data_IF_328474703571
#
_entry.id   IF_328474703571
#
_cell.length_a   1.000
_cell.length_b   1.000
_cell.length_c   1.000
_cell.angle_alpha   90.00
_cell.angle_beta   90.00
_cell.angle_gamma   90.00
#
_symmetry.space_group_name_H-M   'P 1'
#
loop_
_entity.id
_entity.type
_entity.pdbx_description
1 polymer ?
#
# COMPACT_ATOMS: atom_id res chain seq x y z
N UNK A 1 -13.66 58.06 -51.27
CA UNK A 1 -13.87 58.27 -49.95
C UNK A 1 -13.83 56.52 -49.58
N UNK A 2 -12.53 56.51 -48.38
CA UNK A 2 -12.25 54.96 -47.52
C UNK A 2 -12.21 53.87 -47.92
N UNK A 3 -11.04 53.11 -47.60
CA UNK A 3 -10.12 53.40 -46.20
C UNK A 3 -8.87 52.24 -46.59
N UNK A 4 -7.86 53.18 -46.68
CA UNK A 4 -6.74 52.02 -46.39
C UNK A 4 -6.77 51.18 -44.73
N UNK A 5 -6.88 50.04 -45.01
CA UNK A 5 -6.84 48.80 -44.10
C UNK A 5 -5.02 49.21 -44.29
N UNK A 6 -4.73 50.21 -43.08
CA UNK A 6 -3.75 49.81 -42.37
C UNK A 6 -3.44 48.70 -41.13
N UNK A 7 -1.99 47.80 -41.53
CA UNK A 7 -1.67 46.54 -41.50
C UNK A 7 -0.85 46.93 -40.15
N UNK A 8 -1.47 47.71 -39.39
CA UNK A 8 -0.17 47.36 -38.38
C UNK A 8 0.15 46.42 -37.43
N UNK A 9 1.24 45.34 -38.05
CA UNK A 9 1.73 44.18 -37.20
C UNK A 9 2.38 44.60 -35.72
N UNK A 10 1.46 44.32 -35.13
CA UNK A 10 2.17 44.45 -33.38
C UNK A 10 3.40 43.87 -33.45
N UNK A 11 4.68 44.48 -33.81
CA UNK A 11 6.07 43.82 -33.13
C UNK A 11 5.84 43.42 -31.42
N UNK A 12 5.46 42.18 -31.40
CA UNK A 12 5.56 41.58 -30.12
C UNK A 12 7.13 41.42 -29.40
N UNK A 13 7.27 42.38 -28.69
CA UNK A 13 8.82 42.99 -27.73
C UNK A 13 8.53 41.67 -26.80
N UNK A 14 9.02 40.56 -26.92
CA UNK A 14 9.09 39.54 -26.22
C UNK A 14 10.21 40.58 -24.93
N UNK A 15 9.66 40.06 -23.99
CA UNK A 15 10.48 40.24 -22.42
C UNK A 15 11.37 39.33 -22.10
N UNK A 16 12.92 39.78 -21.77
CA UNK A 16 13.83 38.43 -21.71
C UNK A 16 13.13 37.85 -20.40
N UNK A 17 12.68 38.65 -19.59
CA UNK A 17 12.26 37.93 -18.22
C UNK A 17 11.26 37.23 -18.37
N UNK A 18 10.09 37.24 -19.25
CA UNK A 18 8.97 36.22 -19.78
C UNK A 18 9.48 35.41 -20.25
N UNK A 19 10.57 34.87 -21.13
CA UNK A 19 11.35 34.02 -21.51
C UNK A 19 11.85 33.20 -20.60
N UNK A 20 12.54 33.75 -19.32
CA UNK A 20 12.79 33.26 -18.28
C UNK A 20 12.24 32.47 -17.23
N UNK A 21 10.95 32.99 -17.20
CA UNK A 21 9.65 32.33 -16.66
C UNK A 21 9.33 31.32 -17.02
N UNK A 22 8.67 31.32 -18.23
CA UNK A 22 8.70 30.36 -19.42
C UNK A 22 9.37 28.95 -19.26
N UNK A 23 10.57 29.27 -19.12
CA UNK A 23 12.09 28.68 -19.07
C UNK A 23 11.98 27.87 -17.68
N UNK A 24 11.29 28.38 -16.90
CA UNK A 24 11.30 27.64 -15.15
C UNK A 24 10.15 26.82 -14.92
N UNK A 25 8.92 27.63 -15.70
CA UNK A 25 7.74 26.47 -15.53
C UNK A 25 8.31 25.22 -16.32
N UNK A 26 8.86 25.42 -17.94
CA UNK A 26 8.92 24.30 -17.99
C UNK A 26 9.75 23.05 -17.56
N UNK A 27 10.89 24.04 -16.76
CA UNK A 27 11.66 22.91 -16.18
C UNK A 27 10.68 22.31 -14.67
N UNK A 28 10.28 22.76 -14.20
CA UNK A 28 9.26 22.60 -13.19
C UNK A 28 8.45 21.01 -13.97
N UNK A 29 7.62 21.34 -15.11
CA UNK A 29 6.65 20.51 -16.19
C UNK A 29 7.89 19.68 -15.86
N UNK A 30 8.79 19.56 -16.46
CA UNK A 30 9.36 18.47 -16.96
C UNK A 30 10.52 17.84 -15.50
N UNK A 31 10.55 18.20 -14.66
CA UNK A 31 10.55 17.64 -13.21
C UNK A 31 9.47 16.82 -12.89
N UNK A 32 8.44 17.49 -12.97
CA UNK A 32 6.90 16.38 -12.36
C UNK A 32 7.34 15.24 -13.19
N UNK A 33 7.59 15.34 -14.28
CA UNK A 33 7.22 14.61 -15.61
C UNK A 33 8.17 13.42 -15.69
N UNK A 34 9.50 13.96 -15.24
CA UNK A 34 10.79 12.61 -14.94
C UNK A 34 10.62 12.11 -13.65
N UNK A 35 9.80 12.75 -12.77
CA UNK A 35 10.14 11.93 -11.75
C UNK A 35 8.87 10.71 -11.38
N UNK A 36 7.85 11.33 -12.51
CA UNK A 36 6.85 10.27 -12.96
C UNK A 36 7.45 8.74 -13.43
N UNK A 37 7.73 9.52 -15.16
CA UNK A 37 8.33 8.32 -15.66
C UNK A 37 9.45 7.69 -14.55
N UNK A 38 10.18 8.22 -13.90
CA UNK A 38 10.99 7.69 -13.46
C UNK A 38 11.07 6.54 -12.30
N UNK A 39 9.67 6.35 -11.35
CA UNK A 39 9.08 5.90 -11.30
C UNK A 39 8.69 4.42 -11.36
N UNK A 40 7.89 4.46 -12.48
CA UNK A 40 7.84 3.50 -14.01
C UNK A 40 8.97 2.88 -14.51
N UNK A 41 10.04 3.30 -14.95
CA UNK A 41 11.07 3.25 -15.79
C UNK A 41 12.33 2.47 -14.85
N UNK A 42 12.82 2.55 -13.40
CA UNK A 42 13.57 2.68 -12.72
C UNK A 42 12.86 1.29 -12.12
N UNK A 43 11.54 0.81 -11.48
CA UNK A 43 10.65 -0.40 -10.85
C UNK A 43 10.90 -1.15 -11.65
N UNK A 44 10.61 -1.28 -13.05
CA UNK A 44 10.12 -1.41 -14.59
C UNK A 44 11.64 -2.17 -14.62
N UNK A 45 12.78 -1.32 -14.67
CA UNK A 45 14.37 -2.31 -15.17
C UNK A 45 14.62 -2.87 -14.18
N UNK A 46 14.55 -2.94 -12.49
CA UNK A 46 14.75 -3.59 -12.03
C UNK A 46 13.72 -4.95 -12.09
N UNK A 47 12.62 -5.39 -12.39
CA UNK A 47 11.97 -6.38 -12.48
C UNK A 47 12.11 -6.62 -13.99
N UNK A 48 12.89 -6.66 -14.95
CA UNK A 48 12.81 -6.86 -15.90
C UNK A 48 14.91 -7.64 -16.02
N UNK A 49 15.40 -7.70 -14.65
CA UNK A 49 16.57 -8.00 -14.13
C UNK A 49 16.24 -9.25 -12.98
N UNK A 50 15.67 -9.11 -12.48
CA UNK A 50 15.38 -10.56 -11.45
C UNK A 50 14.32 -10.91 -11.72
N UNK A 51 14.53 -12.25 -11.52
CA UNK A 51 13.27 -13.08 -11.41
C UNK A 51 12.17 -13.58 -10.83
N UNK A 52 11.27 -13.46 -10.82
CA UNK A 52 9.98 -13.22 -9.84
C UNK A 52 10.07 -14.57 -8.63
N UNK A 53 10.12 -14.64 -7.56
CA UNK A 53 10.25 -15.47 -6.42
C UNK A 53 9.03 -15.27 -5.94
N UNK A 54 7.97 -16.40 -5.09
CA UNK A 54 7.15 -16.72 -4.71
C UNK A 54 7.78 -16.59 -2.99
N UNK A 55 6.87 -15.66 -2.39
CA UNK A 55 7.06 -15.00 -1.80
C UNK A 55 5.79 -15.30 -0.42
N UNK A 56 6.24 -15.64 1.05
CA UNK A 56 4.96 -15.51 2.08
C UNK A 56 4.97 -14.06 2.96
N UNK A 57 3.94 -13.66 3.17
CA UNK A 57 3.83 -12.23 3.14
C UNK A 57 2.37 -12.06 4.38
N UNK A 58 3.34 -12.12 5.61
CA UNK A 58 2.29 -12.45 7.04
C UNK A 58 1.49 -10.72 7.00
N UNK A 59 -0.02 -10.33 6.82
CA UNK A 59 -0.31 -9.13 6.70
C UNK A 59 -1.61 -9.18 7.87
N UNK A 60 -1.84 -8.13 8.24
CA UNK A 60 -2.90 -7.88 9.01
C UNK A 60 -4.07 -6.45 8.67
N UNK A 61 -5.19 -7.01 8.96
CA UNK A 61 -6.45 -6.08 8.63
C UNK A 61 -6.84 -5.74 10.31
N UNK A 62 -6.77 -4.19 10.57
CA UNK A 62 -7.73 -4.53 11.91
C UNK A 62 -9.06 -3.42 11.97
N UNK A 63 -9.82 -3.38 12.58
CA UNK A 63 -11.29 -2.75 12.76
C UNK A 63 -12.23 -3.34 11.51
N UNK A 64 -12.54 -4.76 11.69
CA UNK A 64 -13.41 -4.96 9.67
C UNK A 64 -14.52 -5.51 10.35
N UNK A 65 -15.25 -5.14 9.51
CA UNK A 65 -16.50 -5.65 10.29
C UNK A 65 -16.95 -6.81 9.97
N UNK A 66 -17.94 -7.44 10.41
CA UNK A 66 -18.13 -9.03 10.38
C UNK A 66 -18.32 -9.35 9.60
N UNK A 67 -19.46 -8.99 8.85
CA UNK A 67 -19.76 -9.01 7.27
C UNK A 67 -18.80 -9.09 6.15
N UNK A 68 -17.79 -7.75 6.49
CA UNK A 68 -16.62 -7.80 5.74
C UNK A 68 -15.87 -9.19 6.13
N UNK A 69 -15.72 -9.38 6.85
CA UNK A 69 -14.71 -10.35 7.19
C UNK A 69 -14.94 -11.92 6.81
N UNK A 70 -16.04 -12.26 6.84
CA UNK A 70 -16.85 -13.16 5.99
C UNK A 70 -16.30 -13.31 4.85
N UNK A 71 -16.02 -12.22 4.28
CA UNK A 71 -15.55 -12.51 2.31
C UNK A 71 -14.74 -12.53 2.26
N UNK A 72 -13.77 -12.73 3.16
CA UNK A 72 -12.60 -13.31 2.99
C UNK A 72 -11.73 -15.03 3.48
N UNK A 73 -11.52 -15.72 3.32
CA UNK A 73 -11.33 -17.13 3.59
C UNK A 73 -9.69 -17.26 3.19
N UNK A 74 -9.36 -19.16 3.42
CA UNK A 74 -8.39 -19.33 3.25
C UNK A 74 -8.45 -19.66 1.81
N UNK A 75 -7.20 -19.91 0.84
CA UNK A 75 -7.62 -20.04 -0.55
C UNK A 75 -8.17 -18.75 -1.67
N UNK A 76 -9.12 -17.95 -0.92
CA UNK A 76 -8.97 -16.86 -1.57
C UNK A 76 -8.03 -16.02 -2.51
N UNK A 77 -8.29 -15.48 -3.81
CA UNK A 77 -7.42 -14.88 -4.81
C UNK A 77 -7.52 -13.67 -4.16
N UNK A 78 -6.69 -12.74 -3.98
CA UNK A 78 -7.11 -11.35 -3.66
C UNK A 78 -6.19 -10.52 -4.77
N UNK A 79 -6.71 -9.54 -5.14
CA UNK A 79 -6.67 -8.59 -6.65
C UNK A 79 -6.17 -7.18 -6.30
N UNK A 80 -5.61 -6.63 -7.20
CA UNK A 80 -5.23 -5.02 -7.38
C UNK A 80 -6.20 -4.05 -7.68
N UNK A 81 -6.54 -3.00 -6.84
CA UNK A 81 -7.24 -2.28 -6.50
C UNK A 81 -6.92 -1.34 -7.76
N UNK A 82 -7.90 -1.23 -9.00
CA UNK A 82 -7.86 -0.24 -10.49
C UNK A 82 -8.41 -0.53 -11.36
N UNK A 83 -8.54 0.09 -12.71
CA UNK A 83 -9.48 -0.54 -13.48
C UNK A 83 -8.94 -1.96 -14.55
N UNK A 84 -7.63 -1.90 -14.30
CA UNK A 84 -7.53 -3.46 -14.91
C UNK A 84 -7.26 -4.25 -13.57
N UNK A 85 -7.73 -5.11 -13.36
CA UNK A 85 -8.06 -5.77 -11.41
C UNK A 85 -6.73 -6.83 -12.04
N UNK A 86 -5.78 -7.11 -11.40
CA UNK A 86 -4.53 -8.24 -11.62
C UNK A 86 -4.90 -8.75 -10.16
N UNK A 87 -4.20 -10.04 -10.86
CA UNK A 87 -4.40 -10.99 -9.74
C UNK A 87 -2.64 -10.74 -8.61
N UNK A 88 -3.35 -10.63 -7.61
CA UNK A 88 -1.98 -10.09 -6.26
C UNK A 88 -1.53 -11.63 -5.84
N UNK A 89 -2.04 -12.57 -5.22
CA UNK A 89 -1.82 -13.18 -4.68
C UNK A 89 -2.66 -14.22 -3.82
N UNK A 90 -2.69 -15.22 -3.64
CA UNK A 90 -3.60 -16.58 -2.90
C UNK A 90 -3.31 -16.66 -1.22
N UNK A 91 -4.53 -16.12 -0.48
CA UNK A 91 -4.35 -15.94 0.84
C UNK A 91 -4.35 -17.92 1.44
N UNK A 92 -3.36 -18.53 1.83
CA UNK A 92 -2.70 -19.47 2.51
C UNK A 92 -2.92 -19.86 3.89
N UNK A 93 -3.24 -18.67 4.57
CA UNK A 93 -3.29 -18.52 6.21
C UNK A 93 -4.49 -17.76 6.62
N UNK A 94 -5.46 -17.93 7.41
CA UNK A 94 -6.78 -16.46 8.04
C UNK A 94 -6.74 -16.98 9.20
N UNK A 95 -6.64 -15.79 10.36
CA UNK A 95 -7.09 -16.45 11.52
C UNK A 95 -8.10 -14.95 11.92
N UNK A 96 -9.02 -14.87 12.24
CA UNK A 96 -10.03 -13.96 12.85
C UNK A 96 -10.03 -13.92 14.08
N UNK A 97 -9.72 -12.55 14.58
CA UNK A 97 -9.79 -12.82 16.13
C UNK A 97 -10.58 -11.15 16.40
N UNK A 98 -11.40 -11.42 17.73
CA UNK A 98 -12.38 -10.09 18.42
C UNK A 98 -11.62 -9.03 18.14
N UNK A 99 -11.79 -7.36 17.52
CA UNK A 99 -10.61 -6.60 17.67
C UNK A 99 -10.71 -5.99 19.08
N UNK A 100 -9.92 -5.39 19.93
CA UNK A 100 -9.56 -4.81 21.09
C UNK A 100 -9.64 -3.55 21.01
N UNK A 101 -10.41 -2.57 22.03
CA UNK A 101 -10.31 -1.23 22.50
C UNK A 101 -9.34 -1.03 23.43
N UNK A 102 -8.20 0.06 23.70
CA UNK A 102 -8.13 0.76 24.60
C UNK A 102 -9.16 1.14 25.37
N UNK A 103 -9.30 1.02 26.94
CA UNK A 103 -9.98 1.87 27.53
C UNK A 103 -9.15 2.22 28.72
N UNK A 104 -9.30 4.02 28.34
CA UNK A 104 -8.55 4.51 29.67
C UNK A 104 -9.31 4.57 31.33
N UNK A 105 -8.88 3.92 32.35
CA UNK A 105 -9.82 3.94 33.55
C UNK A 105 -9.59 5.02 34.42
N UNK A 106 -10.18 5.81 35.15
CA UNK A 106 -10.37 6.76 36.02
C UNK A 106 -9.15 6.77 37.14
N UNK A 107 -8.04 5.96 37.14
CA UNK A 107 -7.25 5.88 38.02
C UNK A 107 -6.17 6.23 36.84
N UNK A 108 -6.00 6.37 35.91
CA UNK A 108 -4.45 6.50 34.74
C UNK A 108 -3.96 5.27 34.22
N UNK A 109 -4.40 4.29 34.23
CA UNK A 109 -4.28 3.14 33.54
C UNK A 109 -5.13 3.02 32.47
N UNK A 110 -4.98 2.13 31.80
CA UNK A 110 -5.50 1.28 30.71
C UNK A 110 -5.97 -0.03 30.76
N UNK A 111 -6.94 -0.34 29.92
CA UNK A 111 -7.21 -2.01 29.74
C UNK A 111 -7.74 -2.20 28.21
N UNK A 112 -7.08 -3.60 27.82
CA UNK A 112 -7.65 -3.84 26.43
C UNK A 112 -9.19 -4.52 26.47
N UNK A 113 -10.51 -4.17 26.15
CA UNK A 113 -11.72 -4.47 26.01
C UNK A 113 -11.86 -5.52 24.89
N UNK A 114 -12.41 -6.72 24.66
CA UNK A 114 -12.81 -6.86 23.16
C UNK A 114 -14.02 -6.23 22.62
N UNK A 115 -14.13 -5.87 21.46
CA UNK A 115 -15.19 -5.20 21.29
C UNK A 115 -15.82 -5.86 20.10
N UNK A 116 -17.57 -6.16 20.83
CA UNK A 116 -18.04 -7.19 19.25
C UNK A 116 -18.71 -6.95 18.41
N UNK A 117 -17.97 -5.46 17.75
CA UNK A 117 -18.58 -4.97 16.77
C UNK A 117 -17.40 -5.50 15.26
N UNK A 118 -16.62 -5.51 15.47
CA UNK A 118 -15.47 -6.03 14.41
C UNK A 118 -14.52 -7.09 15.20
N UNK A 119 -13.79 -7.29 14.10
CA UNK A 119 -12.75 -8.10 14.21
C UNK A 119 -11.40 -7.98 12.94
N UNK A 120 -9.97 -8.39 14.01
CA UNK A 120 -8.39 -7.80 13.40
C UNK A 120 -8.72 -9.12 12.44
N UNK A 121 -8.32 -9.05 11.30
CA UNK A 121 -7.76 -10.65 10.16
C UNK A 121 -6.28 -10.03 10.40
N UNK A 122 -5.70 -11.91 10.58
CA UNK A 122 -4.31 -11.76 10.88
C UNK A 122 -3.93 -13.33 9.62
N UNK A 123 -3.49 -13.24 8.95
CA UNK A 123 -2.74 -13.81 7.73
C UNK A 123 -1.84 -14.41 6.76
N UNK A 124 -1.39 -15.35 5.77
CA UNK A 124 -0.47 -15.33 5.00
C UNK A 124 -0.95 -14.91 3.72
N UNK A 125 -0.87 -14.13 2.49
CA UNK A 125 -0.58 -14.07 1.32
C UNK A 125 0.74 -14.64 0.89
N UNK A 126 0.54 -15.79 -0.09
CA UNK A 126 1.58 -16.25 -0.92
C UNK A 126 1.48 -15.57 -2.39
N UNK A 127 2.50 -14.67 -2.25
CA UNK A 127 2.79 -13.82 -3.95
C UNK A 127 4.24 -13.80 -4.30
N UNK A 128 4.15 -14.04 -5.96
CA UNK A 128 5.42 -13.48 -6.54
C UNK A 128 5.82 -12.07 -6.48
N UNK A 129 6.89 -11.94 -6.08
CA UNK A 129 7.67 -10.57 -6.08
C UNK A 129 8.87 -10.95 -6.49
N UNK A 130 9.17 -9.77 -6.70
CA UNK A 130 10.83 -9.04 -7.43
C UNK A 130 11.52 -8.28 -6.03
N UNK A 131 12.64 -9.32 -5.72
CA UNK A 131 13.57 -8.07 -5.02
C UNK A 131 14.30 -7.05 -5.58
N UNK A 132 13.97 -5.92 -4.81
CA UNK A 132 14.91 -4.76 -5.31
C UNK A 132 15.64 -4.06 -4.60
N UNK A 133 16.41 -3.15 -4.68
CA UNK A 133 17.13 -2.48 -3.85
C UNK A 133 16.09 -1.12 -2.98
N UNK A 134 14.76 -1.05 -3.32
CA UNK A 134 13.91 -0.57 -2.84
C UNK A 134 12.47 -1.36 -1.50
N UNK A 135 13.35 -2.94 -1.28
CA UNK A 135 12.78 -4.18 -1.09
C UNK A 135 11.95 -4.88 -2.07
N UNK A 136 10.89 -5.71 -1.66
CA UNK A 136 10.01 -6.49 -2.70
C UNK A 136 8.65 -5.66 -3.12
N UNK A 137 8.84 -6.62 -4.41
CA UNK A 137 7.55 -5.22 -5.47
C UNK A 137 6.95 -6.39 -6.22
N UNK A 138 5.91 -6.04 -6.30
CA UNK A 138 4.91 -6.89 -6.96
C UNK A 138 4.99 -6.46 -8.35
N UNK A 139 4.48 -6.95 -9.59
CA UNK A 139 4.65 -7.26 -11.03
C UNK A 139 3.70 -5.51 -11.61
N UNK A 140 2.62 -5.46 -10.50
CA UNK A 140 2.00 -4.00 -10.05
C UNK A 140 2.84 -3.08 -9.79
N UNK A 141 3.91 -3.08 -9.11
CA UNK A 141 4.67 -1.96 -8.37
C UNK A 141 3.71 -1.23 -6.97
N UNK A 142 3.38 -2.31 -6.54
CA UNK A 142 3.07 -2.32 -5.34
C UNK A 142 4.40 -2.85 -4.58
N UNK A 143 4.12 -2.43 -3.29
CA UNK A 143 5.58 -2.40 -2.71
C UNK A 143 5.40 -3.19 -0.88
N UNK A 144 5.94 -4.24 -0.87
CA UNK A 144 5.03 -5.35 0.30
C UNK A 144 6.65 -5.10 1.33
N UNK A 145 6.78 -4.10 1.70
CA UNK A 145 8.27 -4.27 3.08
C UNK A 145 6.91 -4.27 3.85
N UNK A 146 7.95 -4.52 4.90
CA UNK A 146 7.16 -4.79 6.07
C UNK A 146 6.33 -2.92 6.71
N UNK A 147 5.64 -2.65 7.25
CA UNK A 147 4.76 -1.80 7.62
C UNK A 147 4.16 -1.08 6.52
N UNK A 148 4.65 -1.06 5.28
CA UNK A 148 3.74 -0.66 4.21
C UNK A 148 2.63 -1.16 3.91
N UNK A 149 1.42 -0.72 3.74
CA UNK A 149 0.08 -0.39 3.13
C UNK A 149 -0.23 -0.84 1.91
N UNK A 150 -1.20 -2.25 1.36
CA UNK A 150 -1.80 -2.36 0.28
C UNK A 150 -2.60 -2.50 0.17
N UNK A 151 -3.43 -1.55 -0.88
CA UNK A 151 -4.89 -1.75 -1.13
C UNK A 151 -4.87 -3.22 -2.05
N UNK A 152 -6.45 -3.86 -1.54
CA UNK A 152 -6.58 -5.05 -2.35
C UNK A 152 -8.19 -5.27 -2.84
N UNK A 153 -8.50 -6.13 -3.13
CA UNK A 153 -9.89 -6.39 -3.43
C UNK A 153 -10.20 -8.01 -3.39
N UNK A 154 -11.52 -8.25 -3.05
CA UNK A 154 -11.63 -9.62 -2.65
C UNK A 154 -12.81 -9.65 -2.75
N UNK A 155 -13.95 -10.59 -3.37
CA UNK A 155 -15.39 -10.87 -2.84
C UNK A 155 -16.25 -9.88 -2.84
N UNK A 156 -15.79 -8.72 -4.06
CA UNK A 156 -16.50 -7.21 -3.82
C UNK A 156 -16.27 -6.52 -2.76
N UNK A 157 -15.15 -6.87 -2.07
CA UNK A 157 -15.06 -6.49 -0.60
C UNK A 157 -13.44 -5.43 -1.14
N UNK A 158 -13.68 -4.12 -0.76
CA UNK A 158 -11.76 -3.58 -0.89
C UNK A 158 -11.98 -3.12 0.15
N UNK A 159 -10.79 -3.63 0.35
CA UNK A 159 -9.66 -3.01 1.70
C UNK A 159 -8.15 -2.75 1.76
N UNK A 160 -7.49 -2.15 2.55
CA UNK A 160 -6.26 -2.35 3.03
C UNK A 160 -5.85 -3.35 4.04
N UNK A 161 -4.50 -3.71 3.76
CA UNK A 161 -3.55 -4.69 4.81
C UNK A 161 -2.70 -4.00 5.29
N UNK A 162 -1.84 -3.96 6.39
CA UNK A 162 -0.41 -3.82 6.48
C UNK A 162 0.50 -5.21 6.69
N UNK A 163 1.76 -4.75 5.51
CA UNK A 163 2.81 -6.00 5.60
C UNK A 163 3.42 -6.08 6.87
N UNK A 164 3.04 -7.39 7.61
CA UNK A 164 4.12 -7.66 8.96
C UNK A 164 5.57 -8.19 8.68
N UNK A 165 6.13 -8.79 7.89
CA UNK A 165 7.30 -8.86 7.15
C UNK A 165 6.97 -9.94 6.21
N UNK A 166 8.06 -10.10 5.14
CA UNK A 166 8.02 -11.22 3.84
C UNK A 166 9.45 -12.20 4.11
N UNK A 167 9.16 -13.22 3.94
CA UNK A 167 10.31 -14.51 3.64
C UNK A 167 9.72 -15.17 2.57
N UNK A 168 10.52 -15.95 2.26
CA UNK A 168 10.55 -17.13 1.15
C UNK A 168 10.29 -18.42 2.00
N UNK A 169 10.42 -18.74 3.19
CA UNK A 169 10.58 -19.20 4.22
C UNK A 169 8.98 -19.83 5.07
N UNK A 170 8.18 -20.73 4.03
CA UNK A 170 6.55 -21.01 5.00
C UNK A 170 6.58 -21.45 6.09
N UNK A 171 7.65 -22.17 6.65
CA UNK A 171 7.10 -22.55 8.32
C UNK A 171 7.32 -21.58 8.81
N UNK A 172 8.67 -20.49 9.01
CA UNK A 172 8.79 -19.63 9.23
C UNK A 172 7.82 -18.29 9.95
N UNK A 173 7.16 -18.07 8.72
CA UNK A 173 6.07 -17.22 8.78
C UNK A 173 4.80 -17.91 9.05
N UNK A 174 4.52 -18.82 8.66
CA UNK A 174 3.49 -19.63 9.39
C UNK A 174 3.43 -20.00 10.78
N UNK A 175 4.98 -20.09 11.36
CA UNK A 175 5.00 -19.81 12.97
C UNK A 175 5.16 -18.22 13.81
N UNK A 176 5.66 -17.34 12.44
CA UNK A 176 5.51 -16.01 13.28
C UNK A 176 3.37 -15.81 13.32
N UNK A 177 2.78 -16.21 12.09
CA UNK A 177 1.26 -15.38 11.78
C UNK A 177 0.93 -16.47 13.18
N UNK A 178 0.74 -17.99 13.57
CA UNK A 178 0.43 -18.49 15.13
C UNK A 178 0.93 -18.11 15.87
N UNK A 179 2.28 -17.36 16.19
CA UNK A 179 2.60 -16.92 17.62
C UNK A 179 1.72 -15.39 18.02
N UNK A 180 1.76 -14.37 16.75
CA UNK A 180 0.79 -13.51 16.93
C UNK A 180 -0.18 -13.28 17.19
N UNK A 181 -0.97 -14.55 16.66
CA UNK A 181 -2.49 -14.68 16.84
C UNK A 181 -2.91 -15.32 18.00
N UNK A 182 -1.66 -16.16 18.71
CA UNK A 182 -1.57 -16.65 20.17
C UNK A 182 -1.54 -15.45 20.84
N UNK A 183 -0.33 -14.77 20.99
CA UNK A 183 0.33 -14.21 21.82
C UNK A 183 -0.27 -12.53 21.55
N UNK A 184 -1.41 -11.98 21.70
CA UNK A 184 -1.88 -10.68 21.32
C UNK A 184 -1.54 -9.55 21.71
N UNK A 185 -0.48 -9.34 23.01
CA UNK A 185 -0.12 -8.38 23.79
C UNK A 185 1.00 -7.97 23.30
N UNK A 186 1.61 -8.69 22.06
CA UNK A 186 2.55 -8.41 20.98
C UNK A 186 1.54 -7.82 19.97
N UNK A 187 0.78 -7.03 20.01
CA UNK A 187 -0.31 -6.64 18.25
C UNK A 187 -1.10 -5.59 19.49
N UNK A 188 -0.90 -4.64 19.36
CA UNK A 188 -1.75 -3.31 20.09
C UNK A 188 -1.69 -2.28 18.78
N UNK A 189 -2.84 -2.07 17.92
CA UNK A 189 -3.49 -1.35 17.19
C UNK A 189 -4.02 -0.32 17.89
N UNK A 190 -4.13 0.87 17.24
CA UNK A 190 -5.28 2.05 17.64
C UNK A 190 -5.46 2.47 16.34
N UNK A 191 -7.13 2.88 16.63
CA UNK A 191 -8.02 3.49 15.66
C UNK A 191 -7.66 4.35 15.17
N UNK A 192 -6.87 5.18 13.94
CA UNK A 192 -5.92 6.08 13.46
C UNK A 192 -4.42 5.80 13.69
N UNK A 193 -4.12 4.55 14.12
CA UNK A 193 -2.68 4.65 13.32
C UNK A 193 -2.20 3.91 12.13
N UNK A 194 -1.74 4.68 11.26
CA UNK A 194 -1.23 4.14 10.07
C UNK A 194 -0.14 3.05 9.84
N UNK A 195 -0.28 2.23 11.05
CA UNK A 195 1.16 1.91 10.93
C UNK A 195 1.32 0.53 12.54
N UNK A 196 1.53 -0.41 12.49
CA UNK A 196 1.59 -1.73 13.23
C UNK A 196 3.32 -1.06 14.21
N UNK A 197 2.92 -0.98 15.41
CA UNK A 197 3.55 -0.94 16.31
C UNK A 197 4.25 -2.18 16.15
N UNK A 198 5.56 -1.95 15.41
CA UNK A 198 6.71 -2.92 15.40
C UNK A 198 6.37 -3.89 16.95
N UNK A 199 6.41 -5.30 16.57
CA UNK A 199 7.34 -5.97 17.91
C UNK A 199 8.58 -5.78 18.58
N UNK A 200 8.16 -4.88 19.84
CA UNK A 200 10.06 -4.58 20.67
C UNK A 200 10.43 -6.00 20.60
N UNK A 201 11.51 -6.02 19.94
CA UNK A 201 12.47 -7.53 20.13
C UNK A 201 12.68 -7.15 21.96
#
# INVERSE_FOLDING_TARGET
MNESVNNQTKKIRFNIIDLVVILLILGCIAAVVLRFLSRDTLTSAAMMKNDSVEMYVPFAITFVEPYAAEKMETGNILYTTGAESTEMGEVVCLNKLPTRDRVDKADGTFQFVENPNYCDIIGIIKISLVETDQGFVSADSNVFNPNCTVSFSCNDWVSVFTVLDVSENEEEMFSFVNSISSNRATYDYHEGSDTYARLDS
#
